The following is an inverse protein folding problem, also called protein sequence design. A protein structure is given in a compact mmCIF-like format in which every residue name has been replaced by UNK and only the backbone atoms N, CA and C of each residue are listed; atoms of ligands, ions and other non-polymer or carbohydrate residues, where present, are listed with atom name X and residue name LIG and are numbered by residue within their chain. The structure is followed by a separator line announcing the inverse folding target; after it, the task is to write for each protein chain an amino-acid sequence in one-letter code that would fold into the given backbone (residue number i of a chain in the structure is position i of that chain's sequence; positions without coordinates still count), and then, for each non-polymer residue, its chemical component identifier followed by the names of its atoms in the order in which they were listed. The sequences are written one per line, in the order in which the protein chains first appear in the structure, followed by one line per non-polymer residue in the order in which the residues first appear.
data_IF_340121377843
#
_entry.id   IF_340121377843
#
_cell.length_a   1.000
_cell.length_b   1.000
_cell.length_c   1.000
_cell.angle_alpha   90.00
_cell.angle_beta   90.00
_cell.angle_gamma   90.00
#
_symmetry.space_group_name_H-M   'P 1'
#
loop_
_entity.id
_entity.type
_entity.pdbx_description
1 polymer ?
#
# COMPACT_ATOMS: atom_id res chain seq x y z
N UNK A 1 -8.65 -10.43 -18.65
CA UNK A 1 -7.69 -10.92 -17.79
C UNK A 1 -7.72 -9.66 -16.04
N UNK A 2 -7.62 -9.84 -15.52
CA UNK A 2 -8.17 -9.78 -14.35
C UNK A 2 -7.00 -8.45 -14.20
N UNK A 3 -6.87 -7.50 -13.75
CA UNK A 3 -5.65 -6.29 -13.57
C UNK A 3 -5.15 -6.39 -12.35
N UNK A 4 -3.43 -7.14 -12.29
CA UNK A 4 -2.75 -7.01 -11.74
C UNK A 4 -3.21 -5.56 -10.75
N UNK A 5 -2.33 -6.06 -9.36
CA UNK A 5 -2.65 -5.35 -8.15
C UNK A 5 -0.92 -5.26 -7.50
N UNK A 6 -0.55 -4.04 -7.43
CA UNK A 6 0.02 -3.50 -6.19
C UNK A 6 0.00 -3.22 -4.91
N UNK A 7 0.73 -3.25 -3.84
CA UNK A 7 0.40 -2.83 -2.57
C UNK A 7 1.93 -1.56 -2.54
N UNK A 8 1.09 -0.14 -2.30
CA UNK A 8 1.74 0.78 -1.80
C UNK A 8 1.51 0.84 -0.69
N UNK A 9 2.63 0.70 0.46
CA UNK A 9 3.03 1.05 2.13
C UNK A 9 3.17 2.47 1.68
N UNK A 10 2.12 3.31 2.81
CA UNK A 10 2.60 4.68 3.59
C UNK A 10 2.38 5.71 1.88
N UNK A 11 1.41 6.00 0.94
CA UNK A 11 1.25 6.48 -0.21
C UNK A 11 1.54 7.99 -0.11
N UNK A 12 2.23 8.52 1.13
CA UNK A 12 2.30 10.10 1.53
C UNK A 12 2.61 10.91 0.65
N UNK A 13 2.77 12.05 0.34
CA UNK A 13 3.50 13.03 -0.17
C UNK A 13 3.62 12.66 -1.73
N UNK A 14 5.12 12.30 -1.91
CA UNK A 14 4.96 12.12 -3.45
C UNK A 14 4.93 10.51 -3.56
N UNK A 15 4.22 9.87 -3.03
CA UNK A 15 3.36 8.54 -3.05
C UNK A 15 2.57 8.92 -3.92
N UNK A 16 1.71 9.73 -3.92
CA UNK A 16 0.54 10.36 -4.25
C UNK A 16 0.68 10.09 -5.37
N UNK A 17 1.96 10.47 -6.08
CA UNK A 17 2.28 10.08 -7.81
C UNK A 17 2.17 8.65 -8.34
N UNK A 18 2.29 7.78 -7.54
CA UNK A 18 2.38 6.10 -7.69
C UNK A 18 1.05 5.59 -8.52
N UNK A 19 -0.17 5.59 -7.46
CA UNK A 19 -1.21 4.84 -8.01
C UNK A 19 -1.54 5.46 -9.76
N UNK A 20 -1.60 6.49 -9.81
CA UNK A 20 -1.63 6.92 -11.36
C UNK A 20 -0.69 6.36 -12.09
N UNK A 21 0.41 6.33 -12.31
CA UNK A 21 1.68 5.71 -12.82
C UNK A 21 0.75 4.16 -12.93
N UNK A 22 0.65 3.52 -11.89
CA UNK A 22 0.41 2.24 -12.21
C UNK A 22 -0.90 1.82 -12.73
N UNK A 23 -1.84 2.90 -12.66
CA UNK A 23 -3.16 2.63 -13.66
C UNK A 23 -2.45 2.54 -15.10
N UNK A 24 -1.72 3.99 -15.19
CA UNK A 24 -0.95 3.67 -17.06
C UNK A 24 -0.43 2.57 -17.00
N UNK A 25 0.28 1.81 -16.28
CA UNK A 25 0.60 0.05 -16.58
C UNK A 25 -0.47 -0.55 -16.79
N UNK A 26 -1.53 -0.53 -16.33
CA UNK A 26 -2.92 -1.50 -16.89
C UNK A 26 -3.09 -2.40 -15.00
N UNK A 27 -2.82 -1.38 -14.36
CA UNK A 27 -2.50 -2.13 -12.71
C UNK A 27 -2.74 -1.48 -11.95
N UNK A 28 -4.29 -1.69 -11.15
CA UNK A 28 -4.35 -1.22 -9.67
C UNK A 28 -3.90 -1.19 -8.56
N UNK A 29 -3.94 -0.91 -7.35
CA UNK A 29 -3.61 -0.38 -6.25
C UNK A 29 -4.00 -0.69 -5.23
N UNK A 30 -3.45 -1.27 -4.15
CA UNK A 30 -3.81 -1.19 -2.84
C UNK A 30 -3.12 -0.63 -1.95
N UNK A 31 -3.80 0.07 -0.91
CA UNK A 31 -3.04 1.57 0.13
C UNK A 31 -2.63 0.02 1.15
N UNK A 32 -1.48 0.55 2.02
CA UNK A 32 -1.29 -0.05 3.27
C UNK A 32 -0.76 0.60 4.25
N UNK A 33 -1.03 1.33 5.61
CA UNK A 33 -0.79 1.74 6.53
C UNK A 33 -0.12 1.25 7.42
N UNK A 34 1.50 1.97 8.15
CA UNK A 34 2.47 1.41 8.89
C UNK A 34 1.64 1.63 10.20
N UNK A 35 1.08 3.08 10.15
CA UNK A 35 0.20 3.55 11.39
C UNK A 35 -1.21 3.20 11.70
N UNK A 36 -1.88 3.50 12.66
CA UNK A 36 -3.34 3.35 12.82
C UNK A 36 -4.09 4.22 12.22
N UNK A 37 -3.36 5.64 12.49
CA UNK A 37 -3.97 7.04 11.59
C UNK A 37 -3.16 7.41 10.55
N UNK A 38 -3.69 8.21 9.51
CA UNK A 38 -3.09 9.06 9.01
C UNK A 38 -2.21 10.17 9.62
N UNK A 39 -0.66 10.22 9.08
CA UNK A 39 0.04 11.08 9.59
C UNK A 39 -0.25 12.51 9.17
N UNK A 40 -0.67 13.48 9.94
CA UNK A 40 -1.22 14.59 9.77
C UNK A 40 0.09 15.44 9.23
N UNK A 41 1.13 15.44 9.92
CA UNK A 41 1.98 16.06 9.27
C UNK A 41 2.71 15.77 7.62
N UNK A 42 2.07 15.28 6.80
CA UNK A 42 2.38 14.29 5.88
C UNK A 42 1.14 14.89 4.67
N UNK A 43 1.05 15.08 3.40
CA UNK A 43 0.33 15.66 2.58
C UNK A 43 -0.94 13.82 2.28
N UNK A 44 -1.79 13.92 2.46
CA UNK A 44 -2.18 12.15 2.84
C UNK A 44 -1.91 11.72 1.25
N UNK A 45 -2.45 10.40 1.79
CA UNK A 45 -2.99 9.41 0.05
C UNK A 45 -4.14 9.69 -0.22
N UNK A 46 -4.36 10.24 -1.68
CA UNK A 46 -5.33 10.03 -2.08
C UNK A 46 -6.49 8.72 -2.49
N UNK A 47 -6.90 8.15 -1.44
CA UNK A 47 -7.41 7.19 -1.13
C UNK A 47 -8.33 6.36 -1.97
N UNK A 48 -9.03 7.74 -2.97
CA UNK A 48 -10.00 7.50 -3.92
C UNK A 48 -8.97 6.49 -5.14
N UNK A 49 -7.88 6.57 -5.26
CA UNK A 49 -7.22 5.74 -6.34
C UNK A 49 -6.56 4.38 -5.92
N UNK A 50 -7.05 3.88 -4.80
CA UNK A 50 -6.96 2.46 -3.98
C UNK A 50 -7.98 2.05 -4.51
N UNK A 51 -7.72 0.41 -4.55
CA UNK A 51 -9.05 -0.52 -3.75
C UNK A 51 -9.33 -0.97 -2.48
N UNK A 52 -8.19 -0.50 -1.65
CA UNK A 52 -8.57 -1.06 -0.52
C UNK A 52 -7.11 -0.08 0.05
N UNK A 53 -7.77 0.04 1.20
CA UNK A 53 -6.74 1.04 2.42
C UNK A 53 -6.91 -0.16 3.73
N UNK A 54 -5.96 -0.60 4.41
CA UNK A 54 -5.48 -1.79 5.00
C UNK A 54 -4.38 -0.88 6.29
N UNK A 55 -4.69 -1.21 7.64
CA UNK A 55 -4.07 -0.30 8.83
C UNK A 55 -3.02 -1.70 9.39
N UNK A 56 -1.70 -1.48 9.46
CA UNK A 56 -1.14 -2.04 9.95
C UNK A 56 0.05 -1.66 10.83
N UNK A 57 -0.19 -0.91 11.88
CA UNK A 57 -0.06 -0.61 13.03
C UNK A 57 1.52 -0.81 14.04
N UNK A 58 1.22 -2.83 13.78
CA UNK A 58 2.62 -3.33 14.38
C UNK A 58 2.59 -4.36 13.54
N UNK A 59 3.69 -5.21 14.12
CA UNK A 59 4.52 -6.68 13.49
C UNK A 59 3.25 -7.36 13.80
N UNK A 60 2.60 -7.72 15.12
CA UNK A 60 1.53 -8.49 14.98
C UNK A 60 -0.03 -8.33 14.17
N UNK A 61 -0.06 -7.47 13.32
CA UNK A 61 -0.56 -7.18 12.32
C UNK A 61 -0.25 -7.78 11.07
N UNK A 62 0.57 -8.35 10.70
CA UNK A 62 1.07 -8.65 9.47
C UNK A 62 0.47 -9.39 9.14
N UNK A 63 0.48 -11.20 9.60
CA UNK A 63 -0.35 -11.99 8.96
C UNK A 63 -2.15 -11.86 8.36
N UNK A 64 -2.92 -11.13 9.53
CA UNK A 64 -4.16 -10.22 8.70
C UNK A 64 -4.08 -9.46 7.31
N UNK A 65 -3.01 -8.80 7.58
CA UNK A 65 -2.53 -8.05 6.08
C UNK A 65 -2.26 -8.47 4.86
N UNK A 66 -1.49 -9.48 5.23
CA UNK A 66 -1.19 -10.70 4.27
C UNK A 66 -2.26 -11.13 4.02
N UNK A 67 -3.18 -12.32 4.75
CA UNK A 67 -4.39 -12.61 4.07
C UNK A 67 -5.54 -11.76 3.43
N UNK A 68 -5.76 -10.81 4.03
CA UNK A 68 -6.30 -9.53 3.37
C UNK A 68 -6.05 -9.46 1.66
N UNK A 69 -4.76 -8.96 1.85
CA UNK A 69 -3.86 -8.72 1.00
C UNK A 69 -3.99 -9.87 -0.46
N UNK A 70 -3.87 -10.87 0.04
CA UNK A 70 -4.27 -12.36 -0.91
C UNK A 70 -5.17 -12.44 -1.48
N UNK A 71 -6.55 -11.71 -1.38
CA UNK A 71 -8.02 -11.39 -2.19
C UNK A 71 -7.42 -10.77 -3.45
N UNK A 72 -6.49 -9.89 -3.46
CA UNK A 72 -6.28 -8.98 -4.64
C UNK A 72 -5.11 -9.33 -5.25
N UNK A 73 -4.51 -10.74 -5.33
CA UNK A 73 -3.39 -10.85 -5.97
C UNK A 73 -2.32 -9.90 -6.41
N UNK A 74 -1.48 -9.76 -5.30
CA UNK A 74 -0.71 -8.67 -5.37
C UNK A 74 0.85 -8.91 -6.01
N UNK A 75 1.36 -8.40 -7.08
CA UNK A 75 2.59 -9.12 -7.83
C UNK A 75 3.86 -7.64 -7.38
N UNK A 76 3.36 -6.80 -6.44
CA UNK A 76 4.62 -6.33 -5.88
C UNK A 76 4.20 -5.44 -4.42
N UNK A 77 5.46 -4.61 -3.62
CA UNK A 77 4.98 -3.97 -2.58
C UNK A 77 5.62 -2.86 -2.79
N UNK A 78 5.91 -1.94 -2.77
CA UNK A 78 6.26 -0.56 -2.67
C UNK A 78 6.22 0.41 -1.73
N UNK A 79 7.29 1.13 -1.11
CA UNK A 79 6.94 2.15 0.11
C UNK A 79 6.85 3.25 -0.88
N UNK A 80 5.40 4.32 -0.84
CA UNK A 80 5.34 5.30 -1.34
C UNK A 80 6.06 6.56 -0.57
N UNK A 81 6.25 6.35 0.72
CA UNK A 81 7.07 7.51 1.76
C UNK A 81 8.05 6.21 2.72
N UNK A 82 8.95 7.19 3.13
CA UNK A 82 10.41 6.62 4.05
C UNK A 82 9.83 5.79 5.12
N UNK A 83 8.06 6.39 5.69
CA UNK A 83 7.83 5.63 7.11
C UNK A 83 7.32 4.14 6.49
N UNK A 84 7.14 3.97 5.31
CA UNK A 84 6.91 2.83 4.51
C UNK A 84 7.59 1.40 4.37
N UNK A 85 8.79 1.80 4.21
CA UNK A 85 9.82 1.05 3.80
C UNK A 85 10.01 -0.07 4.86
N UNK A 86 9.89 0.09 6.26
CA UNK A 86 10.22 -1.65 7.49
C UNK A 86 8.90 -2.19 6.77
N UNK A 87 7.77 -2.06 6.83
CA UNK A 87 6.84 -2.78 6.56
C UNK A 87 6.63 -3.06 4.76
N UNK A 88 7.07 -2.36 4.06
CA UNK A 88 7.11 -2.78 2.74
C UNK A 88 8.08 -3.69 2.73
N UNK A 89 9.14 -4.10 3.14
CA UNK A 89 10.38 -4.83 3.32
C UNK A 89 9.39 -5.98 3.73
N UNK A 90 8.77 -6.22 5.03
CA UNK A 90 8.41 -6.66 5.43
C UNK A 90 7.14 -7.87 4.81
N UNK A 91 6.09 -7.02 4.25
CA UNK A 91 5.35 -7.48 3.15
C UNK A 91 5.75 -7.97 2.07
N UNK A 92 7.03 -7.53 1.37
CA UNK A 92 7.55 -8.11 0.07
C UNK A 92 8.01 -9.42 0.27
N UNK A 93 8.67 -9.91 1.73
CA UNK A 93 9.18 -11.16 1.81
C UNK A 93 8.20 -12.15 1.98
N UNK A 94 6.84 -12.00 1.88
CA UNK A 94 5.75 -13.13 2.46
C UNK A 94 4.77 -13.58 0.84
#
# INVERSE_FOLDING_TARGET
MAARTAVIVDGYSTGNFLPPAFRRLGADVVHVRSSADLMPSMAPPDLDRYRADLACPAAAAIPGVVAALAAHDPVAVVAGAESGVPLADALGER
#
